data_IF_078517109120
#
_entry.id   IF_078517109120
#
_cell.length_a   1.000
_cell.length_b   1.000
_cell.length_c   1.000
_cell.angle_alpha   90.00
_cell.angle_beta   90.00
_cell.angle_gamma   90.00
#
_symmetry.space_group_name_H-M   'P 1'
#
loop_
_entity.id
_entity.type
_entity.pdbx_description
1 polymer ?
#
# COMPACT_ATOMS: atom_id res chain seq x y z
N UNK A 1 -21.61 11.82 -24.99
CA UNK A 1 -20.46 11.79 -26.20
C UNK A 1 -20.80 11.70 -27.50
N UNK A 2 -20.78 12.61 -28.41
CA UNK A 2 -21.19 12.95 -29.45
C UNK A 2 -20.16 11.80 -30.24
N UNK A 3 -20.53 11.18 -30.68
CA UNK A 3 -20.09 9.92 -31.57
C UNK A 3 -20.18 10.39 -33.06
N UNK A 4 -19.73 11.49 -33.48
CA UNK A 4 -20.17 11.69 -34.52
C UNK A 4 -18.33 11.31 -35.49
N UNK A 5 -18.44 11.20 -37.00
CA UNK A 5 -17.04 11.40 -37.34
C UNK A 5 -16.41 12.65 -38.04
N UNK A 6 -17.01 13.43 -38.10
CA UNK A 6 -17.06 15.28 -37.82
C UNK A 6 -16.30 15.47 -36.97
N UNK A 7 -16.71 15.13 -36.07
CA UNK A 7 -15.86 15.84 -34.31
C UNK A 7 -14.97 15.54 -34.32
N UNK A 8 -14.18 14.22 -34.95
CA UNK A 8 -13.17 13.23 -34.33
C UNK A 8 -12.04 13.44 -35.34
N UNK A 9 -10.49 14.40 -34.40
CA UNK A 9 -10.14 14.88 -35.17
C UNK A 9 -8.72 14.48 -34.48
N UNK A 10 -8.01 13.25 -35.01
CA UNK A 10 -6.92 12.30 -34.36
C UNK A 10 -6.07 12.93 -34.98
N UNK A 11 -4.53 13.27 -34.69
CA UNK A 11 -3.29 14.07 -34.92
C UNK A 11 -3.09 12.89 -36.26
N UNK A 12 -2.74 14.27 -37.31
CA UNK A 12 -3.19 12.99 -38.50
C UNK A 12 -1.61 12.73 -39.14
N UNK A 13 -0.44 12.25 -38.07
CA UNK A 13 0.72 12.28 -38.19
C UNK A 13 0.89 10.55 -37.65
N UNK A 14 -0.57 10.36 -37.07
CA UNK A 14 -0.71 8.96 -36.47
C UNK A 14 -1.90 8.22 -36.97
N UNK A 15 -2.89 9.06 -37.22
CA UNK A 15 -3.90 8.49 -37.71
C UNK A 15 -4.06 9.27 -39.57
N UNK A 16 -3.99 8.74 -40.43
CA UNK A 16 -4.87 9.21 -41.37
C UNK A 16 -6.58 8.43 -41.54
N UNK A 17 -7.25 9.17 -41.10
CA UNK A 17 -8.53 9.19 -41.35
C UNK A 17 -9.37 9.18 -42.94
N UNK A 18 -8.92 9.03 -43.84
CA UNK A 18 -9.63 8.19 -45.09
C UNK A 18 -9.45 7.05 -44.94
N UNK A 19 -8.82 6.51 -44.08
CA UNK A 19 -8.67 4.81 -44.20
C UNK A 19 -10.22 4.39 -43.27
N UNK A 20 -10.81 5.09 -42.66
CA UNK A 20 -11.67 4.33 -41.74
C UNK A 20 -13.18 4.83 -42.54
N UNK A 21 -14.06 3.85 -43.05
CA UNK A 21 -15.27 4.11 -42.73
C UNK A 21 -16.27 4.44 -42.09
N UNK A 22 -15.56 5.16 -40.86
CA UNK A 22 -16.90 5.58 -39.82
C UNK A 22 -15.44 5.97 -38.60
N UNK A 23 -16.34 6.22 -37.21
CA UNK A 23 -15.35 6.20 -35.83
C UNK A 23 -15.22 4.83 -35.63
N UNK A 24 -13.75 4.84 -35.22
CA UNK A 24 -13.24 3.41 -35.39
C UNK A 24 -13.82 2.97 -33.50
N UNK A 25 -14.54 1.44 -33.58
CA UNK A 25 -15.48 1.26 -32.23
C UNK A 25 -13.94 0.79 -31.36
N UNK A 26 -14.86 1.26 -30.25
CA UNK A 26 -13.67 1.25 -29.18
C UNK A 26 -12.97 -0.12 -28.67
N UNK A 27 -11.23 0.65 -28.82
CA UNK A 27 -10.72 -0.45 -28.67
C UNK A 27 -10.37 -1.25 -27.39
N UNK A 28 -9.56 -2.36 -26.90
CA UNK A 28 -9.62 -3.05 -26.05
C UNK A 28 -9.02 -2.27 -24.26
N UNK A 29 -8.31 -0.95 -25.03
CA UNK A 29 -7.93 -0.19 -24.01
C UNK A 29 -9.11 0.79 -23.69
N UNK A 30 -10.33 1.06 -24.11
CA UNK A 30 -11.40 1.67 -23.19
C UNK A 30 -11.45 1.53 -22.06
N UNK A 31 -11.41 0.31 -21.33
CA UNK A 31 -11.95 -0.23 -20.02
C UNK A 31 -10.71 0.20 -18.92
N UNK A 32 -9.27 1.15 -19.76
CA UNK A 32 -8.45 1.28 -18.77
C UNK A 32 -7.88 2.89 -19.14
N UNK A 33 -9.40 3.70 -19.02
CA UNK A 33 -9.38 5.50 -19.21
C UNK A 33 -9.21 5.50 -17.53
N UNK A 34 -7.97 6.20 -17.01
CA UNK A 34 -7.88 7.24 -15.82
C UNK A 34 -8.40 7.95 -16.06
N UNK A 35 -9.43 8.51 -14.90
CA UNK A 35 -9.81 10.17 -14.49
C UNK A 35 -8.69 10.65 -14.61
N UNK A 36 -8.76 12.19 -14.76
CA UNK A 36 -7.89 13.20 -14.68
C UNK A 36 -8.01 13.46 -12.94
N UNK A 37 -8.56 13.30 -11.77
CA UNK A 37 -8.16 13.37 -10.54
C UNK A 37 -7.20 12.67 -10.56
N UNK A 38 -7.46 11.09 -10.54
CA UNK A 38 -6.44 10.31 -10.50
C UNK A 38 -5.01 10.36 -10.63
N UNK A 39 -5.20 10.87 -12.36
CA UNK A 39 -3.73 11.42 -13.02
C UNK A 39 -2.71 12.21 -11.99
N UNK A 40 -3.47 13.36 -11.74
CA UNK A 40 -3.14 14.42 -10.60
C UNK A 40 -2.94 13.95 -9.21
N UNK A 41 -3.50 13.41 -8.92
CA UNK A 41 -2.99 12.29 -7.35
C UNK A 41 -2.22 11.97 -7.73
N UNK A 42 -1.88 10.96 -8.41
CA UNK A 42 -0.80 9.89 -8.60
C UNK A 42 0.73 11.16 -8.96
N UNK A 43 0.76 12.11 -9.58
CA UNK A 43 1.90 13.30 -9.97
C UNK A 43 1.87 13.94 -8.67
N UNK A 44 0.99 14.17 -7.86
CA UNK A 44 1.45 14.73 -6.69
C UNK A 44 1.97 13.37 -5.54
N UNK A 45 1.44 12.49 -5.36
CA UNK A 45 1.99 11.23 -4.56
C UNK A 45 3.62 11.38 -5.00
N UNK A 46 3.60 11.15 -6.39
CA UNK A 46 5.28 11.24 -7.16
C UNK A 46 6.22 12.42 -6.60
N UNK A 47 5.68 13.74 -6.82
CA UNK A 47 6.58 14.52 -6.31
C UNK A 47 6.67 14.45 -4.84
N UNK A 48 5.80 13.88 -3.48
CA UNK A 48 5.86 13.79 -2.25
C UNK A 48 7.28 12.63 -2.39
N UNK A 49 6.93 11.86 -2.80
CA UNK A 49 8.04 10.62 -3.10
C UNK A 49 9.59 11.23 -3.03
N UNK A 50 9.38 11.70 -4.52
CA UNK A 50 10.59 12.29 -5.06
C UNK A 50 11.96 13.24 -4.18
N UNK A 51 10.65 14.23 -3.49
CA UNK A 51 11.33 15.34 -2.77
C UNK A 51 11.57 14.61 -1.23
N UNK A 52 11.28 13.71 -1.37
CA UNK A 52 11.62 12.69 0.39
C UNK A 52 10.81 13.10 1.80
N UNK A 53 9.82 13.44 1.04
CA UNK A 53 8.60 14.29 2.16
C UNK A 53 7.84 12.78 3.00
N UNK A 54 8.31 11.70 2.40
CA UNK A 54 8.02 10.59 3.78
C UNK A 54 9.21 9.67 4.23
N UNK A 55 10.80 10.62 4.07
CA UNK A 55 11.79 10.38 4.98
C UNK A 55 11.44 10.40 6.37
N UNK A 56 10.84 11.64 6.78
CA UNK A 56 10.71 11.74 8.11
C UNK A 56 9.74 10.30 9.01
N UNK A 57 8.85 10.16 7.92
CA UNK A 57 7.93 9.03 8.28
C UNK A 57 8.82 7.94 8.83
N UNK A 58 9.54 7.59 7.96
CA UNK A 58 10.42 6.15 8.71
C UNK A 58 11.33 6.45 9.88
N UNK A 59 11.86 7.45 10.49
CA UNK A 59 12.08 7.74 11.48
C UNK A 59 11.14 7.55 12.94
N UNK A 60 10.16 8.11 12.44
CA UNK A 60 8.48 8.29 13.32
C UNK A 60 8.53 6.89 13.33
N UNK A 61 8.03 6.24 12.63
CA UNK A 61 7.65 5.14 12.23
C UNK A 61 8.73 3.89 13.47
N UNK A 62 10.04 4.15 13.07
CA UNK A 62 10.74 3.24 13.82
C UNK A 62 10.83 3.83 15.76
N UNK A 63 10.70 4.53 16.00
CA UNK A 63 10.73 5.06 17.50
C UNK A 63 9.11 4.52 18.21
N UNK A 64 7.96 4.28 17.16
CA UNK A 64 6.89 3.96 17.52
C UNK A 64 7.03 2.75 17.78
N UNK A 65 7.48 1.61 16.78
CA UNK A 65 8.23 0.28 17.08
C UNK A 65 8.87 0.28 17.95
N UNK A 66 9.96 0.78 18.25
CA UNK A 66 10.72 0.28 19.83
C UNK A 66 10.09 0.89 20.80
N UNK A 67 8.65 1.57 21.12
CA UNK A 67 7.99 1.95 22.25
C UNK A 67 7.46 1.13 22.47
N UNK A 68 6.52 0.12 21.45
CA UNK A 68 5.83 -1.07 21.57
C UNK A 68 6.93 -2.28 21.79
N UNK A 69 8.24 -2.66 21.52
CA UNK A 69 8.64 -3.65 21.73
C UNK A 69 9.46 -2.90 23.02
N UNK A 70 9.48 -1.86 23.79
CA UNK A 70 9.44 -1.85 25.31
C UNK A 70 8.37 -2.35 26.08
N UNK A 71 7.79 -1.90 25.63
CA UNK A 71 6.40 -2.09 26.14
C UNK A 71 5.93 -3.70 26.26
N UNK A 72 6.20 -4.75 25.46
CA UNK A 72 6.73 -5.83 25.86
C UNK A 72 7.93 -6.44 26.05
N UNK A 73 8.44 -5.64 26.80
CA UNK A 73 9.60 -6.55 27.64
C UNK A 73 9.55 -8.00 28.35
N UNK A 74 8.41 -7.50 29.18
CA UNK A 74 7.88 -8.61 30.25
C UNK A 74 7.20 -9.75 29.63
N UNK A 75 6.89 -9.68 28.28
CA UNK A 75 5.72 -10.80 28.04
C UNK A 75 7.11 -11.69 27.54
N UNK A 76 6.94 -13.00 27.51
CA UNK A 76 7.40 -14.11 26.88
C UNK A 76 7.49 -14.37 25.47
N UNK A 77 7.72 -13.21 24.96
CA UNK A 77 7.40 -12.61 23.25
C UNK A 77 8.78 -12.86 22.48
N UNK A 78 9.31 -13.17 21.93
CA UNK A 78 10.23 -12.67 21.05
C UNK A 78 9.76 -11.29 20.20
N UNK A 79 10.51 -10.10 19.81
CA UNK A 79 10.16 -8.98 19.01
C UNK A 79 11.50 -8.71 18.40
N UNK A 80 11.05 -8.37 17.09
CA UNK A 80 12.68 -7.68 16.53
C UNK A 80 11.68 -6.50 15.32
N UNK A 81 12.59 -6.00 15.22
CA UNK A 81 12.33 -5.09 13.99
C UNK A 81 13.33 -5.16 12.63
N UNK A 82 12.22 -5.79 11.93
CA UNK A 82 12.86 -6.07 10.72
C UNK A 82 13.27 -5.10 9.44
N UNK A 83 14.08 -4.04 9.18
CA UNK A 83 14.29 -3.20 8.06
C UNK A 83 14.74 -4.13 6.91
N UNK A 84 14.37 -3.82 5.44
CA UNK A 84 15.00 -4.16 4.41
C UNK A 84 16.67 -4.17 4.32
N UNK A 85 17.02 -3.06 4.64
CA UNK A 85 17.94 -2.57 5.07
C UNK A 85 18.42 -1.24 3.76
N UNK A 86 17.47 -0.95 3.23
CA UNK A 86 17.35 0.05 2.48
C UNK A 86 16.20 1.26 2.96
N UNK A 87 17.32 2.40 3.49
CA UNK A 87 16.31 3.70 4.27
C UNK A 87 15.19 4.15 3.43
N UNK A 88 14.26 3.68 2.17
CA UNK A 88 13.71 3.54 1.93
C UNK A 88 12.19 2.62 2.11
N UNK A 89 12.23 1.45 2.70
CA UNK A 89 11.36 0.77 3.31
C UNK A 89 10.91 1.14 4.47
N UNK A 90 9.80 1.07 4.97
CA UNK A 90 8.94 1.37 6.37
C UNK A 90 9.42 -0.13 7.31
N UNK A 91 10.03 0.22 8.42
CA UNK A 91 10.40 -1.20 9.06
C UNK A 91 9.15 -2.15 9.31
N UNK A 92 8.97 -3.31 9.78
CA UNK A 92 8.22 -4.08 10.25
C UNK A 92 8.46 -4.51 11.84
N UNK A 93 7.42 -4.43 12.67
CA UNK A 93 7.54 -4.97 13.59
C UNK A 93 7.25 -6.32 13.65
N UNK A 94 8.37 -8.17 14.25
CA UNK A 94 8.09 -9.32 13.92
C UNK A 94 7.74 -9.53 15.54
N UNK A 95 7.02 -9.83 15.41
CA UNK A 95 6.69 -10.58 17.14
C UNK A 95 6.44 -12.27 17.22
N UNK A 96 7.35 -12.78 17.49
CA UNK A 96 7.16 -13.93 17.74
C UNK A 96 6.71 -15.05 18.64
N UNK A 97 5.90 -15.87 18.62
CA UNK A 97 5.21 -16.63 19.47
C UNK A 97 5.19 -17.73 19.65
N UNK A 98 5.12 -19.04 20.24
CA UNK A 98 5.24 -20.50 20.58
C UNK A 98 5.14 -21.40 19.07
N UNK A 99 3.50 -20.53 18.66
CA UNK A 99 3.09 -21.51 17.70
C UNK A 99 2.02 -20.86 16.58
N UNK A 100 1.34 -21.11 16.05
CA UNK A 100 0.56 -20.75 15.38
C UNK A 100 -0.93 -20.34 16.27
N UNK A 101 -1.01 -21.77 16.82
CA UNK A 101 -2.45 -21.62 17.24
C UNK A 101 -2.36 -20.32 18.39
N UNK A 102 -0.79 -19.75 19.67
CA UNK A 102 -1.12 -19.22 20.18
C UNK A 102 -1.36 -17.53 19.49
N UNK A 103 -0.57 -17.78 18.27
CA UNK A 103 -0.61 -16.29 17.03
C UNK A 103 -1.74 -16.01 17.01
N UNK A 104 -3.11 -17.08 16.73
CA UNK A 104 -4.23 -16.59 16.54
C UNK A 104 -5.30 -16.52 17.05
N UNK A 105 -4.55 -16.96 18.91
CA UNK A 105 -5.58 -16.75 19.85
C UNK A 105 -5.26 -15.07 20.33
N UNK A 106 -4.22 -14.70 19.83
CA UNK A 106 -3.66 -13.27 20.97
C UNK A 106 -4.35 -11.91 19.19
N UNK A 107 -4.29 -12.94 17.83
CA UNK A 107 -4.78 -11.76 17.12
C UNK A 107 -6.62 -11.65 17.56
N UNK A 108 -7.31 -12.83 17.72
CA UNK A 108 -8.49 -13.08 18.02
C UNK A 108 -8.89 -12.02 19.62
N UNK A 109 -8.01 -12.18 20.75
CA UNK A 109 -7.76 -11.40 21.69
C UNK A 109 -8.07 -9.69 21.66
N UNK A 110 -6.61 -9.63 20.91
CA UNK A 110 -6.83 -8.12 20.88
C UNK A 110 -7.70 -7.37 19.99
N UNK A 111 -8.28 -7.86 18.85
CA UNK A 111 -9.53 -7.54 18.16
C UNK A 111 -10.56 -7.57 18.57
N UNK A 112 -10.44 -8.66 19.69
CA UNK A 112 -12.23 -8.24 20.83
C UNK A 112 -11.89 -7.31 21.85
N UNK A 113 -10.57 -6.20 21.91
CA UNK A 113 -10.42 -6.15 22.92
C UNK A 113 -11.43 -4.16 22.80
N UNK A 114 -11.29 -3.47 23.46
CA UNK A 114 -11.31 -1.93 23.75
C UNK A 114 -10.63 -0.98 24.21
N UNK A 115 -9.80 -0.49 23.28
CA UNK A 115 -10.26 -0.55 21.84
C UNK A 115 -9.64 -1.80 21.01
N UNK A 116 -10.17 -1.88 19.63
CA UNK A 116 -9.54 -3.32 19.37
C UNK A 116 -8.63 -2.95 18.32
N UNK A 117 -7.85 -3.98 18.65
CA UNK A 117 -6.14 -4.10 18.26
C UNK A 117 -6.34 -4.93 16.60
N UNK A 118 -5.73 -4.40 15.56
CA UNK A 118 -5.56 -5.63 14.35
C UNK A 118 -4.09 -5.29 13.85
N UNK A 119 -3.57 -6.76 14.26
CA UNK A 119 -2.02 -7.31 13.76
C UNK A 119 -2.34 -7.88 12.07
N UNK A 120 -1.34 -7.30 11.76
CA UNK A 120 -0.93 -8.31 10.33
C UNK A 120 -0.70 -9.45 10.66
N UNK A 121 -1.52 -10.85 9.93
CA UNK A 121 -1.58 -12.51 10.34
C UNK A 121 -0.93 -13.44 9.06
N UNK A 122 -0.47 -12.65 8.37
CA UNK A 122 -0.07 -13.11 7.07
C UNK A 122 1.16 -14.09 7.33
N UNK A 123 1.61 -14.58 8.62
CA UNK A 123 2.37 -15.34 8.74
C UNK A 123 2.03 -15.78 10.28
N UNK A 124 1.02 -15.64 10.46
CA UNK A 124 0.38 -16.37 11.77
C UNK A 124 0.45 -17.55 11.89
N UNK A 125 0.31 -18.58 10.80
CA UNK A 125 0.59 -19.89 10.54
C UNK A 125 2.32 -20.94 11.28
N UNK A 126 2.78 -19.67 11.02
CA UNK A 126 4.33 -19.59 11.22
C UNK A 126 4.70 -19.27 13.23
N UNK A 127 3.85 -19.26 13.89
CA UNK A 127 3.74 -18.13 15.21
C UNK A 127 4.30 -16.69 15.39
N UNK A 128 3.99 -15.94 13.99
CA UNK A 128 4.46 -14.77 14.15
C UNK A 128 3.48 -13.77 13.46
N UNK A 129 3.35 -12.70 14.22
CA UNK A 129 2.82 -11.10 14.19
C UNK A 129 3.39 -10.48 13.92
N UNK A 130 2.76 -9.30 12.85
CA UNK A 130 3.67 -8.39 12.53
C UNK A 130 2.72 -7.37 12.94
N UNK A 131 3.62 -5.66 13.05
CA UNK A 131 2.74 -4.66 13.55
C UNK A 131 3.52 -3.79 12.62
N UNK A 132 2.58 -3.15 11.42
CA UNK A 132 2.87 -1.70 10.41
C UNK A 132 2.79 -0.94 10.67
N UNK A 133 3.97 -0.18 11.39
CA UNK A 133 3.48 1.41 11.91
C UNK A 133 2.86 2.01 10.96
N UNK A 134 2.44 2.12 9.66
CA UNK A 134 1.46 2.70 8.21
C UNK A 134 0.34 2.89 8.77
N UNK A 135 -0.35 1.96 10.34
CA UNK A 135 -1.32 2.45 10.90
C UNK A 135 -1.06 2.55 11.98
N UNK A 136 -0.30 3.01 13.07
CA UNK A 136 -0.19 3.66 14.21
C UNK A 136 0.12 4.80 14.31
#
# INVERSE_FOLDING_TARGET
MDDHLELWDPPPDLIDKTKFSGIPRHGIGRGFKVPKEEIIALLVALRLFISGAYDASVLTARSILEKIVQGLQDCPLQCAIRDKGDNESLPLLEIKTTDGETAMRICRDLRCGNPPIYLGHSAVKEGKLLVNPLHL
#
